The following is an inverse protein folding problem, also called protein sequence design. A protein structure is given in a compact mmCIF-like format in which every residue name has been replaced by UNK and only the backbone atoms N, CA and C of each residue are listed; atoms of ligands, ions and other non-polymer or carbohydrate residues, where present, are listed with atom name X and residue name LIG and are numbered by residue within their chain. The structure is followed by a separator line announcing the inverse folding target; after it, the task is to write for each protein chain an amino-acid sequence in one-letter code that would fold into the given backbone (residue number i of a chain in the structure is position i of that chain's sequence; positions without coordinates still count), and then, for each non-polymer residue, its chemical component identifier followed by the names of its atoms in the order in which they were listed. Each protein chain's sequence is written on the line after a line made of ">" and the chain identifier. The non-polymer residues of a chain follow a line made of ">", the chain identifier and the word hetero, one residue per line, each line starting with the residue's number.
data_IF_594930205282
#
_entry.id   IF_594930205282
#
_cell.length_a   1.000
_cell.length_b   1.000
_cell.length_c   1.000
_cell.angle_alpha   90.00
_cell.angle_beta   90.00
_cell.angle_gamma   90.00
#
_symmetry.space_group_name_H-M   'P 1'
#
loop_
_entity.id
_entity.type
_entity.pdbx_description
1 polymer ?
#
# COMPACT_ATOMS: atom_id res chain seq x y z
N UNK A 1 0.57 55.27 -2.08
CA UNK A 1 1.11 53.70 -2.40
C UNK A 1 0.57 52.56 -1.90
N UNK A 2 -0.60 51.88 -1.93
CA UNK A 2 -0.81 50.39 -1.67
C UNK A 2 -2.01 50.20 -2.83
N UNK A 3 -1.23 49.68 -3.43
CA UNK A 3 -2.55 48.06 -4.28
C UNK A 3 -2.60 47.19 -3.48
N UNK A 4 -4.26 47.49 -3.16
CA UNK A 4 -4.63 45.78 -2.61
C UNK A 4 -4.83 45.06 -3.77
N UNK A 5 -3.96 44.20 -3.74
CA UNK A 5 -3.91 42.56 -4.94
C UNK A 5 -4.86 41.68 -3.92
N UNK A 6 -5.49 41.31 -5.18
CA UNK A 6 -6.86 40.45 -5.05
C UNK A 6 -6.97 39.52 -4.01
N UNK A 7 -8.31 39.42 -3.60
CA UNK A 7 -8.94 38.15 -2.35
C UNK A 7 -8.42 37.05 -2.56
N UNK A 8 -8.38 36.28 -1.64
CA UNK A 8 -8.31 35.11 -1.15
C UNK A 8 -8.60 33.78 -1.96
N UNK A 9 -7.45 33.14 -2.84
CA UNK A 9 -7.93 31.67 -3.58
C UNK A 9 -8.85 30.98 -2.72
N UNK A 10 -9.68 30.55 -2.73
CA UNK A 10 -10.72 29.24 -2.38
C UNK A 10 -9.60 27.76 -2.62
N UNK A 11 -8.79 27.19 -1.43
CA UNK A 11 -8.70 25.65 -1.44
C UNK A 11 -9.51 25.02 -0.83
N UNK A 12 -10.17 24.19 -1.14
CA UNK A 12 -10.73 22.98 -0.23
C UNK A 12 -9.46 22.07 -0.41
N UNK A 13 -8.87 21.30 0.70
CA UNK A 13 -9.14 20.43 1.09
C UNK A 13 -7.63 20.16 1.96
N UNK A 14 -8.46 20.51 3.27
CA UNK A 14 -7.90 20.20 4.60
C UNK A 14 -8.49 18.95 5.30
N UNK A 15 -8.20 17.83 4.95
CA UNK A 15 -8.35 16.48 5.24
C UNK A 15 -7.47 16.04 6.28
N UNK A 16 -8.01 16.65 8.17
CA UNK A 16 -6.87 16.64 9.07
C UNK A 16 -7.59 15.78 9.50
N UNK A 17 -7.26 14.13 9.66
CA UNK A 17 -7.60 13.53 10.49
C UNK A 17 -6.29 13.09 11.21
N UNK A 18 -6.47 13.24 12.85
CA UNK A 18 -5.33 13.23 13.46
C UNK A 18 -4.37 11.79 13.44
N UNK A 19 -3.59 11.09 12.27
CA UNK A 19 -2.96 10.26 12.37
C UNK A 19 -2.24 9.86 13.44
N UNK A 20 -2.53 8.94 14.08
CA UNK A 20 -1.75 8.00 15.01
C UNK A 20 -0.98 7.02 14.29
N UNK A 21 0.05 8.10 14.20
CA UNK A 21 1.75 7.04 13.42
C UNK A 21 1.91 6.21 14.51
N UNK A 22 1.30 4.93 14.77
CA UNK A 22 1.93 3.94 15.25
C UNK A 22 1.50 2.67 14.08
N UNK A 23 3.08 3.33 13.34
CA UNK A 23 3.15 1.35 12.14
C UNK A 23 4.49 1.41 12.72
N UNK A 24 4.43 0.35 13.85
CA UNK A 24 5.51 -0.36 14.51
C UNK A 24 5.02 -1.89 13.51
N UNK A 25 5.96 -1.97 12.53
CA UNK A 25 5.56 -3.58 11.87
C UNK A 25 5.26 -3.28 10.62
N UNK A 26 4.02 -2.41 10.54
CA UNK A 26 3.12 -2.88 9.20
C UNK A 26 3.83 -2.87 7.44
N UNK A 27 4.84 -2.27 7.75
CA UNK A 27 5.51 -1.61 6.77
C UNK A 27 5.67 -2.20 4.95
N UNK A 28 5.44 -3.41 5.20
CA UNK A 28 5.99 -4.41 3.91
C UNK A 28 5.23 -4.47 2.80
N UNK A 29 3.67 -4.63 3.25
CA UNK A 29 2.92 -4.61 1.56
C UNK A 29 1.99 -3.34 1.76
N UNK A 30 2.19 -2.39 2.24
CA UNK A 30 1.71 -0.97 1.80
C UNK A 30 2.50 -0.48 0.63
N UNK A 31 4.07 -0.87 0.77
CA UNK A 31 4.76 -0.36 -0.01
C UNK A 31 4.23 -0.80 -1.80
N UNK A 32 4.13 -1.93 -1.63
CA UNK A 32 3.45 -3.03 -2.80
C UNK A 32 2.31 -2.22 -3.35
N UNK A 33 1.41 -1.64 -2.35
CA UNK A 33 -0.02 -1.18 -2.90
C UNK A 33 -1.00 -3.16 -2.71
N UNK A 34 -0.44 -3.32 -1.48
CA UNK A 34 -1.65 -5.01 -1.74
C UNK A 34 -2.49 -4.40 -0.54
N UNK A 35 -4.09 -4.57 -1.35
CA UNK A 35 -5.23 -4.19 -0.23
C UNK A 35 -5.28 -4.77 0.68
N UNK A 36 -5.87 -4.45 1.88
CA UNK A 36 -6.38 -5.10 2.75
C UNK A 36 -6.95 -6.49 2.43
N UNK A 37 -7.27 -7.49 3.04
CA UNK A 37 -7.79 -9.10 2.96
C UNK A 37 -7.33 -10.16 1.75
N UNK A 38 -5.82 -8.83 0.96
CA UNK A 38 -5.61 -9.98 0.07
C UNK A 38 -4.04 -10.50 0.21
N UNK A 39 -3.58 -10.28 1.39
CA UNK A 39 -2.89 -11.20 2.51
C UNK A 39 -3.00 -12.86 2.55
N UNK A 40 -1.76 -13.98 2.44
CA UNK A 40 -1.94 -14.81 2.71
C UNK A 40 -2.37 -15.17 4.20
N UNK A 41 -3.10 -16.25 4.22
CA UNK A 41 -3.15 -16.55 5.46
C UNK A 41 -2.17 -16.99 6.34
N UNK A 42 -2.28 -16.74 7.93
CA UNK A 42 -1.21 -17.86 8.60
C UNK A 42 -0.05 -18.61 8.32
N UNK A 43 1.06 -18.63 8.26
CA UNK A 43 2.03 -19.74 7.78
C UNK A 43 1.59 -20.01 6.05
N UNK A 44 1.28 -19.28 5.25
CA UNK A 44 1.24 -19.73 3.74
C UNK A 44 1.93 -18.25 3.48
N UNK A 45 2.36 -18.41 2.23
CA UNK A 45 3.12 -17.63 1.18
C UNK A 45 2.40 -16.91 0.09
N UNK A 46 2.76 -15.51 -0.79
CA UNK A 46 2.26 -15.40 -1.77
C UNK A 46 2.88 -14.54 -2.45
N UNK A 47 3.68 -15.04 -4.03
CA UNK A 47 4.20 -13.74 -4.89
C UNK A 47 3.37 -13.34 -5.31
N UNK A 48 3.47 -12.00 -5.40
CA UNK A 48 2.97 -9.97 -5.60
C UNK A 48 4.07 -9.98 -6.73
N UNK A 49 2.89 -9.38 -7.95
CA UNK A 49 3.48 -8.50 -8.78
C UNK A 49 2.76 -7.20 -8.31
N UNK A 50 3.80 -6.18 -8.11
CA UNK A 50 3.31 -4.94 -8.58
C UNK A 50 3.28 -4.10 -9.80
N UNK A 51 2.20 -3.60 -9.63
CA UNK A 51 1.49 -3.18 -11.18
C UNK A 51 0.16 -4.35 -11.52
N UNK A 52 0.43 -5.42 -11.21
CA UNK A 52 -0.80 -6.26 -11.44
C UNK A 52 -2.10 -6.23 -10.22
N UNK A 53 -3.50 -6.22 -11.16
CA UNK A 53 -4.96 -6.38 -10.81
C UNK A 53 -4.52 -7.30 -9.72
N UNK A 54 -5.52 -7.03 -8.12
CA UNK A 54 -5.24 -8.14 -7.65
C UNK A 54 -5.92 -9.33 -8.06
N UNK A 55 -6.86 -9.33 -8.88
CA UNK A 55 -7.68 -10.40 -9.32
C UNK A 55 -6.78 -11.11 -10.20
N UNK A 56 -5.85 -11.05 -10.71
CA UNK A 56 -4.65 -11.43 -11.57
C UNK A 56 -3.61 -12.04 -10.67
N UNK A 57 -3.44 -11.71 -9.69
CA UNK A 57 -2.36 -12.05 -8.97
C UNK A 57 -2.54 -13.56 -9.09
N UNK A 58 -0.79 -14.40 -8.81
CA UNK A 58 -1.10 -15.73 -8.60
C UNK A 58 -1.61 -15.80 -7.23
N UNK A 59 -2.11 -17.16 -7.07
CA UNK A 59 -3.01 -17.91 -5.81
C UNK A 59 -1.63 -17.80 -4.52
N UNK A 60 -2.39 -18.36 -3.52
CA UNK A 60 -1.64 -18.43 -2.51
C UNK A 60 -0.87 -19.75 -2.60
N UNK A 61 0.18 -19.47 -1.78
CA UNK A 61 1.48 -21.21 -2.02
C UNK A 61 2.26 -21.37 -0.81
N UNK A 62 2.72 -22.59 -0.41
CA UNK A 62 3.94 -22.75 0.40
C UNK A 62 5.21 -21.31 0.04
N UNK A 63 5.51 -21.08 0.92
CA UNK A 63 6.93 -20.32 1.30
C UNK A 63 7.87 -20.56 0.63
N UNK A 64 8.46 -22.04 0.29
CA UNK A 64 9.12 -22.76 -0.31
C UNK A 64 9.40 -22.88 -1.87
N UNK A 65 9.08 -21.36 -2.36
CA UNK A 65 9.33 -21.04 -3.67
C UNK A 65 10.25 -20.34 -4.40
N UNK A 66 10.56 -20.18 -5.53
CA UNK A 66 11.39 -19.06 -6.24
C UNK A 66 10.60 -18.09 -6.65
N UNK A 67 11.14 -16.79 -6.23
CA UNK A 67 10.23 -15.85 -6.86
C UNK A 67 10.95 -14.78 -7.21
N UNK A 68 9.97 -14.64 -8.41
CA UNK A 68 10.55 -14.01 -10.22
C UNK A 68 11.08 -12.54 -9.85
N UNK A 69 12.18 -12.34 -10.45
CA UNK A 69 12.71 -10.87 -10.55
C UNK A 69 10.93 -10.01 -10.81
N UNK A 70 11.26 -8.78 -10.24
CA UNK A 70 10.24 -7.70 -10.27
C UNK A 70 8.68 -8.16 -9.03
N UNK A 71 8.98 -9.38 -8.57
CA UNK A 71 7.85 -10.20 -8.12
C UNK A 71 8.53 -9.90 -6.40
N UNK A 72 7.72 -9.95 -5.60
CA UNK A 72 7.63 -9.79 -3.94
C UNK A 72 7.23 -10.97 -3.27
N UNK A 73 7.80 -11.65 -2.41
CA UNK A 73 7.38 -12.38 -1.48
C UNK A 73 6.46 -12.00 -0.26
N UNK A 74 4.66 -12.20 -0.32
CA UNK A 74 4.57 -12.03 0.71
C UNK A 74 3.90 -13.22 1.35
N UNK A 75 4.28 -12.70 3.15
CA UNK A 75 4.08 -12.98 4.12
C UNK A 75 2.50 -13.17 5.07
N UNK A 76 1.83 -14.41 4.84
CA UNK A 76 0.76 -14.35 5.97
C UNK A 76 0.78 -13.74 7.58
N UNK A 77 -0.05 -12.35 7.59
CA UNK A 77 0.14 -11.92 9.25
C UNK A 77 -0.89 -12.96 9.88
#
# INVERSE_FOLDING_TARGET
>A
MALALSACVVQPNTGLGPGNAQATNAAGGHEYGIPPGHYPPPGMCRVWYPGRPPGQQPPVSSCAVVVPPGAVLVYGQ
#
